data_IF_530237410993
#
_entry.id   IF_530237410993
#
_cell.length_a   1.000
_cell.length_b   1.000
_cell.length_c   1.000
_cell.angle_alpha   90.00
_cell.angle_beta   90.00
_cell.angle_gamma   90.00
#
_symmetry.space_group_name_H-M   'P 1'
#
loop_
_entity.id
_entity.type
_entity.pdbx_description
1 polymer ?
#
# COMPACT_ATOMS: atom_id res chain seq x y z
N UNK A 1 -8.01 6.52 -3.29
CA UNK A 1 -8.84 5.92 -2.99
C UNK A 1 -9.06 4.22 -2.92
N UNK A 2 -7.95 3.45 -3.53
CA UNK A 2 -8.18 2.11 -3.74
C UNK A 2 -8.09 1.13 -2.21
N UNK A 3 -8.88 0.31 -1.98
CA UNK A 3 -8.78 -0.72 -0.73
C UNK A 3 -7.82 -1.54 -0.90
N UNK A 4 -7.12 -2.27 -0.50
CA UNK A 4 -5.94 -3.17 -0.32
C UNK A 4 -6.24 -4.07 0.79
N UNK A 5 -5.80 -5.58 0.80
CA UNK A 5 -5.21 -6.17 1.76
C UNK A 5 -4.43 -6.54 2.17
N UNK A 6 -3.24 -6.00 2.58
CA UNK A 6 -1.73 -6.42 3.32
C UNK A 6 -1.76 -8.16 3.74
N UNK A 7 -0.63 -8.75 3.68
CA UNK A 7 -0.88 -9.88 4.54
C UNK A 7 -0.48 -9.68 5.87
N UNK A 8 0.75 -8.71 6.12
CA UNK A 8 1.26 -8.50 7.64
C UNK A 8 -0.04 -7.11 8.07
N UNK A 9 -0.20 -6.21 7.46
CA UNK A 9 -0.89 -5.04 8.14
C UNK A 9 -2.26 -5.18 8.16
N UNK A 10 -2.43 -5.56 6.98
CA UNK A 10 -4.41 -6.08 7.08
C UNK A 10 -4.71 -5.04 6.17
N UNK A 11 -6.59 -5.00 6.47
CA UNK A 11 -6.88 -3.52 5.92
C UNK A 11 -6.41 -2.33 5.46
N UNK A 12 -6.10 -2.09 4.36
CA UNK A 12 -5.97 -0.11 4.23
C UNK A 12 -6.60 0.23 2.88
N UNK A 13 -6.15 1.54 3.32
CA UNK A 13 -6.49 2.54 2.17
C UNK A 13 -5.23 3.37 1.37
N UNK A 14 -5.11 3.23 0.32
CA UNK A 14 -4.49 3.81 -0.34
C UNK A 14 -4.89 5.34 -0.90
N UNK A 15 -3.63 6.44 0.10
CA UNK A 15 -4.01 7.72 0.29
C UNK A 15 -3.48 8.26 -0.65
N UNK A 16 -2.49 7.83 -1.07
CA UNK A 16 -1.43 8.48 -2.36
C UNK A 16 -0.20 7.92 -2.57
N UNK A 17 -0.10 8.10 -4.08
CA UNK A 17 0.80 7.08 -5.35
C UNK A 17 1.77 8.06 -5.95
N UNK A 18 3.12 7.53 -5.52
CA UNK A 18 3.97 8.83 -6.25
C UNK A 18 4.64 8.01 -6.81
N UNK A 19 4.71 8.25 -8.35
CA UNK A 19 5.71 7.74 -9.24
C UNK A 19 7.35 7.66 -8.71
N UNK A 20 7.73 6.65 -8.71
CA UNK A 20 9.68 6.86 -8.73
C UNK A 20 10.58 5.70 -9.48
N UNK A 21 11.14 6.30 -10.72
CA UNK A 21 11.69 5.51 -11.53
C UNK A 21 11.30 4.02 -11.65
N UNK A 22 10.27 4.14 -12.58
CA UNK A 22 9.60 2.64 -12.48
C UNK A 22 9.23 1.59 -11.60
N UNK A 23 9.24 2.25 -10.73
CA UNK A 23 8.10 2.05 -9.22
C UNK A 23 7.28 3.15 -8.87
N UNK A 24 6.85 2.72 -7.86
CA UNK A 24 6.01 3.90 -7.21
C UNK A 24 5.92 3.58 -5.48
N UNK A 25 5.95 4.95 -4.97
CA UNK A 25 5.79 4.87 -3.70
C UNK A 25 4.38 5.13 -3.31
N UNK A 26 3.76 4.06 -2.58
CA UNK A 26 2.27 4.12 -1.85
C UNK A 26 2.19 4.35 -0.07
N UNK A 27 1.43 5.48 -0.47
CA UNK A 27 0.82 5.80 1.30
C UNK A 27 0.07 5.11 1.67
N UNK A 28 -0.76 4.40 2.24
CA UNK A 28 -1.45 3.61 2.85
C UNK A 28 -2.20 4.12 4.54
N UNK A 29 -2.84 4.15 4.22
CA UNK A 29 -3.66 3.96 5.72
C UNK A 29 -4.34 3.37 6.35
N UNK A 30 -3.61 2.32 7.00
CA UNK A 30 -4.20 1.06 7.31
C UNK A 30 -4.85 1.04 8.44
N UNK A 31 -6.09 -0.04 8.62
CA UNK A 31 -7.02 0.22 9.52
C UNK A 31 -6.76 0.47 11.02
N UNK A 32 -5.40 -0.87 11.38
CA UNK A 32 -5.00 -1.11 12.17
C UNK A 32 -3.83 -0.63 12.82
N UNK A 33 -2.75 -0.62 12.08
CA UNK A 33 -1.30 -0.12 12.18
C UNK A 33 -1.05 0.96 11.38
N UNK A 34 -2.04 1.88 11.13
CA UNK A 34 -1.72 3.08 10.49
C UNK A 34 -1.05 3.49 9.48
N UNK A 35 -0.88 4.53 9.39
CA UNK A 35 -0.10 4.64 7.66
C UNK A 35 1.51 4.22 7.83
N UNK A 36 1.61 4.14 6.64
CA UNK A 36 3.15 3.22 5.87
C UNK A 36 3.07 3.09 4.94
N UNK A 37 4.35 3.65 4.63
CA UNK A 37 5.14 3.83 3.03
C UNK A 37 5.35 2.89 2.83
N UNK A 38 4.74 2.02 1.54
CA UNK A 38 5.10 0.87 0.93
C UNK A 38 5.86 1.25 -0.74
N UNK A 39 6.81 0.38 -1.10
CA UNK A 39 7.48 0.34 -2.80
C UNK A 39 6.20 -0.35 -3.37
N UNK A 40 5.34 0.27 -4.50
CA UNK A 40 4.75 -1.13 -4.99
C UNK A 40 4.91 -2.21 -5.15
N UNK A 41 6.75 -2.08 -5.98
CA UNK A 41 6.36 -3.89 -6.42
C UNK A 41 6.93 -4.33 -5.25
N UNK A 42 7.49 -3.96 -4.07
CA UNK A 42 7.67 -4.86 -3.20
C UNK A 42 6.69 -5.25 -2.19
N UNK A 43 5.45 -4.50 -2.15
CA UNK A 43 4.07 -4.72 -1.20
C UNK A 43 3.05 -5.57 -2.15
N UNK A 44 3.55 -5.63 -3.53
CA UNK A 44 2.62 -6.15 -4.55
C UNK A 44 2.98 -7.76 -4.31
N UNK A 45 3.88 -8.21 -3.46
CA UNK A 45 4.31 -9.84 -3.33
C UNK A 45 3.15 -10.01 -2.16
N UNK A 46 2.59 -8.98 -1.18
CA UNK A 46 2.37 -9.53 -0.06
C UNK A 46 0.45 -8.55 0.17
N UNK A 47 0.42 -7.94 -0.81
CA UNK A 47 -0.66 -7.31 -1.37
C UNK A 47 -1.58 -7.52 -2.30
N UNK A 48 -2.86 -6.81 -1.82
CA UNK A 48 -3.85 -7.09 -3.17
C UNK A 48 -4.66 -6.49 -3.05
N UNK A 49 -5.49 -5.52 -4.19
CA UNK A 49 -6.37 -5.16 -4.14
C UNK A 49 -8.08 -5.62 -4.27
N UNK A 50 -8.77 -5.18 -2.75
CA UNK A 50 -9.83 -5.59 -2.95
C UNK A 50 -11.00 -5.16 -3.67
#
# INVERSE_FOLDING_TARGET
GDRVFHKAFGDGLIVSVKPMGGDALLEIAFDQKGTKRLMAKSAGQFMHKI
#
